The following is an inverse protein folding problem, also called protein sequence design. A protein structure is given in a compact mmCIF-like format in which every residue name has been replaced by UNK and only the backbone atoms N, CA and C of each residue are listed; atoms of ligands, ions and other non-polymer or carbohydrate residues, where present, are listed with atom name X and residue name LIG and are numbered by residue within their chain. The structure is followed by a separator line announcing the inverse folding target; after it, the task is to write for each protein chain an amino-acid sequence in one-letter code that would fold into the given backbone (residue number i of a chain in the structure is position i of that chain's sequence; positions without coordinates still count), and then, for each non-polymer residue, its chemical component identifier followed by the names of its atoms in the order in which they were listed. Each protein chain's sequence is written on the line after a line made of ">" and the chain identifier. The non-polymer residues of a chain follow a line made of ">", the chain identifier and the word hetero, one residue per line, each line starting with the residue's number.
data_IF_000170012393
#
_entry.id   IF_000170012393
#
_cell.length_a   1.000
_cell.length_b   1.000
_cell.length_c   1.000
_cell.angle_alpha   90.00
_cell.angle_beta   90.00
_cell.angle_gamma   90.00
#
_symmetry.space_group_name_H-M   'P 1'
#
loop_
_entity.id
_entity.type
_entity.pdbx_description
1 polymer ?
#
# COMPACT_ATOMS: atom_id res chain seq x y z
N UNK A 1 -47.40 -13.34 -10.50
CA UNK A 1 -46.45 -14.11 -8.69
C UNK A 1 -47.73 -14.50 -7.91
N UNK A 2 -47.76 -13.05 -6.82
CA UNK A 2 -48.23 -13.68 -5.70
C UNK A 2 -49.65 -13.84 -5.44
N UNK A 3 -50.47 -13.60 -6.79
CA UNK A 3 -51.95 -14.00 -6.56
C UNK A 3 -52.26 -15.48 -7.08
N UNK A 4 -50.90 -16.02 -7.83
CA UNK A 4 -50.61 -17.27 -8.21
C UNK A 4 -50.33 -18.10 -7.43
N UNK A 5 -49.08 -17.96 -6.44
CA UNK A 5 -48.95 -18.60 -5.56
C UNK A 5 -49.83 -18.91 -4.80
N UNK A 6 -50.10 -18.02 -4.19
CA UNK A 6 -51.43 -18.40 -3.33
C UNK A 6 -52.33 -18.61 -3.80
N UNK A 7 -52.66 -19.36 -4.90
CA UNK A 7 -54.06 -19.69 -5.33
C UNK A 7 -55.06 -18.89 -5.63
N UNK A 8 -55.23 -17.73 -5.04
CA UNK A 8 -56.52 -16.44 -4.99
C UNK A 8 -56.90 -16.56 -6.21
N UNK A 9 -58.51 -16.78 -5.98
CA UNK A 9 -59.09 -16.49 -6.90
C UNK A 9 -59.99 -15.00 -6.73
N UNK A 10 -60.09 -14.27 -7.46
CA UNK A 10 -60.77 -12.80 -7.74
C UNK A 10 -62.14 -12.51 -8.49
N UNK A 11 -62.68 -12.23 -7.62
CA UNK A 11 -64.28 -11.53 -8.19
C UNK A 11 -63.96 -10.22 -8.51
N UNK A 12 -64.85 -9.79 -9.99
CA UNK A 12 -64.81 -8.05 -10.58
C UNK A 12 -66.45 -8.46 -9.48
N UNK A 13 -66.44 -7.36 -9.08
CA UNK A 13 -67.52 -6.69 -8.40
C UNK A 13 -68.48 -6.28 -9.83
N UNK A 14 -67.80 -5.82 -10.90
CA UNK A 14 -68.83 -5.62 -12.13
C UNK A 14 -68.78 -6.69 -13.05
N UNK A 15 -68.80 -5.91 -14.47
CA UNK A 15 -68.82 -6.82 -15.31
C UNK A 15 -67.57 -7.63 -16.11
N UNK A 16 -66.59 -7.31 -15.36
CA UNK A 16 -64.92 -7.72 -15.37
C UNK A 16 -63.98 -7.22 -16.91
N UNK A 17 -64.56 -5.82 -17.10
CA UNK A 17 -64.48 -5.47 -18.26
C UNK A 17 -63.75 -3.59 -17.40
N UNK A 18 -63.15 -3.93 -16.26
CA UNK A 18 -62.48 -2.86 -15.39
C UNK A 18 -61.61 -2.22 -15.97
N UNK A 19 -61.31 -1.04 -16.48
CA UNK A 19 -60.17 -0.33 -17.40
C UNK A 19 -59.04 -0.39 -16.76
N UNK A 20 -58.32 -1.60 -16.68
CA UNK A 20 -56.82 -1.61 -15.77
C UNK A 20 -55.51 0.03 -16.40
N UNK A 21 -55.50 1.03 -15.68
CA UNK A 21 -54.67 1.52 -15.79
C UNK A 21 -53.99 2.33 -14.61
N UNK A 22 -52.82 3.20 -14.65
CA UNK A 22 -51.82 3.15 -13.76
C UNK A 22 -52.69 3.40 -12.50
N UNK A 23 -53.65 4.61 -12.51
CA UNK A 23 -54.27 4.80 -11.43
C UNK A 23 -55.24 3.89 -10.58
N UNK A 24 -56.04 3.53 -11.47
CA UNK A 24 -57.32 2.54 -11.25
C UNK A 24 -57.10 1.38 -11.33
N UNK A 25 -55.32 0.64 -11.44
CA UNK A 25 -55.27 -0.85 -11.40
C UNK A 25 -55.48 -1.60 -10.04
N UNK A 26 -55.53 -1.04 -8.96
CA UNK A 26 -55.78 -1.55 -7.44
C UNK A 26 -57.51 -1.87 -7.64
N UNK A 27 -58.31 -0.98 -8.53
CA UNK A 27 -59.54 -1.43 -8.03
C UNK A 27 -60.00 -2.51 -8.04
N UNK A 28 -59.74 -3.78 -9.28
CA UNK A 28 -60.43 -4.59 -9.50
C UNK A 28 -59.12 -5.62 -9.62
N UNK A 29 -58.80 -6.49 -9.09
CA UNK A 29 -57.49 -7.49 -9.09
C UNK A 29 -57.64 -8.61 -9.71
N UNK A 30 -59.44 -8.84 -10.36
CA UNK A 30 -59.71 -9.72 -11.40
C UNK A 30 -59.65 -9.79 -12.63
N UNK A 31 -59.75 -8.20 -12.99
CA UNK A 31 -59.33 -7.66 -14.29
C UNK A 31 -58.31 -7.40 -14.26
N UNK A 32 -57.15 -6.78 -13.51
CA UNK A 32 -55.96 -6.63 -13.81
C UNK A 32 -54.76 -8.22 -13.43
N UNK A 33 -55.24 -9.50 -12.83
CA UNK A 33 -54.95 -10.52 -13.06
C UNK A 33 -54.88 -11.18 -14.50
N UNK A 34 -56.71 -11.09 -15.24
CA UNK A 34 -56.87 -11.53 -16.73
C UNK A 34 -56.06 -10.57 -17.52
N UNK A 35 -55.99 -9.52 -17.38
CA UNK A 35 -55.21 -8.42 -18.40
C UNK A 35 -53.46 -9.13 -18.21
N UNK A 36 -53.16 -9.68 -17.02
CA UNK A 36 -52.22 -10.12 -17.09
C UNK A 36 -51.69 -11.07 -17.79
N UNK A 37 -52.46 -11.97 -17.87
CA UNK A 37 -52.65 -13.51 -18.59
C UNK A 37 -53.32 -12.73 -20.07
N UNK A 38 -53.82 -12.03 -20.05
CA UNK A 38 -54.11 -12.17 -22.26
C UNK A 38 -52.85 -11.10 -22.68
N UNK A 39 -52.08 -10.65 -22.00
CA UNK A 39 -51.02 -10.12 -22.46
C UNK A 39 -49.42 -11.02 -22.28
N UNK A 40 -49.72 -12.39 -22.05
CA UNK A 40 -49.13 -13.50 -22.38
C UNK A 40 -48.09 -14.25 -21.32
N UNK A 41 -49.12 -13.42 -19.68
CA UNK A 41 -47.89 -13.66 -18.72
C UNK A 41 -48.24 -14.82 -18.21
N UNK A 42 -47.27 -16.02 -18.41
CA UNK A 42 -47.15 -17.09 -18.04
C UNK A 42 -47.19 -17.68 -16.74
N UNK A 43 -48.48 -18.65 -16.08
CA UNK A 43 -47.98 -19.43 -14.78
C UNK A 43 -46.99 -19.75 -14.11
N UNK A 44 -46.98 -20.88 -15.43
CA UNK A 44 -45.75 -21.84 -14.71
C UNK A 44 -43.79 -21.34 -14.97
N UNK A 45 -44.06 -20.16 -15.51
CA UNK A 45 -42.57 -19.40 -15.58
C UNK A 45 -42.49 -18.80 -14.39
N UNK A 46 -43.26 -19.22 -13.11
CA UNK A 46 -42.83 -18.47 -11.75
C UNK A 46 -41.72 -19.38 -10.73
N UNK A 47 -40.87 -19.28 -10.41
CA UNK A 47 -39.95 -20.13 -9.74
C UNK A 47 -41.10 -20.14 -8.52
N UNK A 48 -40.81 -21.79 -8.51
CA UNK A 48 -40.79 -22.13 -6.92
C UNK A 48 -40.03 -21.16 -5.63
N UNK A 49 -40.96 -21.36 -4.48
CA UNK A 49 -40.17 -20.56 -3.13
C UNK A 49 -38.34 -21.47 -2.80
N UNK A 50 -38.37 -22.56 -3.10
CA UNK A 50 -37.48 -23.44 -3.11
C UNK A 50 -36.03 -22.60 -3.79
N UNK A 51 -36.47 -22.65 -5.26
CA UNK A 51 -35.80 -22.35 -6.02
C UNK A 51 -35.49 -20.31 -6.08
N UNK A 52 -36.69 -19.49 -5.40
CA UNK A 52 -35.71 -18.45 -5.25
C UNK A 52 -35.45 -18.47 -4.17
N UNK A 53 -35.24 -18.97 -2.63
CA UNK A 53 -34.40 -19.18 -1.68
C UNK A 53 -32.66 -19.35 -2.24
N UNK A 54 -32.91 -20.51 -2.81
CA UNK A 54 -31.08 -21.37 -3.60
C UNK A 54 -30.93 -20.07 -3.95
N UNK A 55 -31.37 -19.04 -4.98
CA UNK A 55 -31.29 -18.29 -5.56
C UNK A 55 -30.85 -17.18 -4.75
N UNK A 56 -31.04 -16.73 -3.73
CA UNK A 56 -31.27 -15.77 -2.68
C UNK A 56 -29.99 -16.28 -1.70
N UNK A 57 -29.56 -17.65 -1.21
CA UNK A 57 -28.38 -18.20 -0.54
C UNK A 57 -27.30 -18.34 -1.68
N UNK A 58 -27.34 -18.14 -2.78
CA UNK A 58 -26.01 -18.65 -4.38
C UNK A 58 -25.56 -17.03 -4.05
N UNK A 59 -26.87 -15.90 -4.39
CA UNK A 59 -26.48 -14.88 -4.34
C UNK A 59 -25.41 -14.01 -3.13
N UNK A 60 -25.96 -14.41 -1.53
CA UNK A 60 -25.53 -14.01 -0.70
C UNK A 60 -24.14 -14.97 -0.37
N UNK A 61 -23.49 -15.86 -0.94
CA UNK A 61 -22.52 -16.48 -1.01
C UNK A 61 -21.49 -15.88 -1.67
N UNK A 62 -21.92 -15.60 -3.15
CA UNK A 62 -21.06 -14.91 -4.08
C UNK A 62 -20.68 -13.67 -3.43
N UNK A 63 -21.58 -12.37 -2.73
CA UNK A 63 -21.48 -11.27 -1.67
C UNK A 63 -20.03 -11.64 -0.59
N UNK A 64 -20.51 -12.52 -0.05
CA UNK A 64 -19.69 -13.12 0.92
C UNK A 64 -17.91 -13.34 0.25
N UNK A 65 -17.87 -14.15 -0.60
CA UNK A 65 -17.14 -14.65 -1.43
C UNK A 65 -16.15 -13.80 -2.07
N UNK A 66 -16.51 -12.49 -2.47
CA UNK A 66 -16.14 -11.40 -3.01
C UNK A 66 -15.51 -10.15 -1.90
N UNK A 67 -16.52 -9.98 -0.86
CA UNK A 67 -16.37 -9.55 0.39
C UNK A 67 -15.09 -9.85 1.11
N UNK A 68 -14.74 -11.66 1.07
CA UNK A 68 -13.63 -11.94 1.60
C UNK A 68 -12.41 -10.90 0.53
N UNK A 69 -11.62 -10.44 0.96
CA UNK A 69 -10.35 -9.98 0.63
C UNK A 69 -9.68 -11.42 -0.05
N UNK A 70 -9.09 -11.61 -0.86
CA UNK A 70 -7.94 -12.86 -1.55
C UNK A 70 -6.99 -12.62 -0.52
N UNK A 71 -7.33 -13.40 0.66
CA UNK A 71 -6.09 -13.61 1.62
C UNK A 71 -4.70 -14.20 1.08
N UNK A 72 -3.53 -13.27 1.51
CA UNK A 72 -2.14 -13.50 1.21
C UNK A 72 -2.47 -15.51 1.12
N UNK A 73 -1.34 -15.76 0.51
CA UNK A 73 -1.13 -16.81 0.15
C UNK A 73 0.23 -17.27 1.22
N UNK A 74 -0.16 -18.59 1.83
CA UNK A 74 0.68 -19.26 3.06
C UNK A 74 2.04 -18.79 2.60
N UNK A 75 2.50 -18.80 1.70
CA UNK A 75 3.95 -18.51 1.26
C UNK A 75 3.94 -17.07 0.83
N UNK A 76 3.61 -16.19 0.65
CA UNK A 76 3.18 -14.34 1.00
C UNK A 76 3.26 -14.12 2.36
N UNK A 77 2.21 -14.86 3.17
CA UNK A 77 2.44 -14.51 4.79
C UNK A 77 4.04 -14.90 5.50
N UNK A 78 4.20 -16.21 4.89
CA UNK A 78 5.38 -16.05 5.21
C UNK A 78 6.76 -14.97 4.69
N UNK A 79 6.91 -14.79 3.32
CA UNK A 79 7.82 -14.09 3.44
C UNK A 79 7.40 -12.94 4.29
N UNK A 80 6.33 -12.17 4.24
CA UNK A 80 6.29 -10.68 4.87
C UNK A 80 7.09 -11.28 6.69
N UNK A 81 6.54 -12.60 7.04
CA UNK A 81 6.82 -12.53 8.44
C UNK A 81 8.53 -12.02 8.21
N UNK A 82 9.12 -13.08 7.21
CA UNK A 82 10.47 -12.67 6.95
C UNK A 82 11.39 -11.42 7.31
N UNK A 83 10.37 -10.82 6.29
CA UNK A 83 10.68 -9.50 5.71
C UNK A 83 10.74 -8.65 7.57
N UNK A 84 9.64 -8.78 7.63
CA UNK A 84 9.52 -8.16 9.30
C UNK A 84 10.12 -8.34 10.04
N UNK A 85 10.92 -9.47 10.23
CA UNK A 85 11.63 -10.34 11.60
C UNK A 85 13.27 -9.81 10.85
N UNK A 86 13.37 -9.83 9.62
CA UNK A 86 14.70 -8.98 9.34
C UNK A 86 14.89 -7.88 9.60
N UNK A 87 13.72 -6.57 9.47
CA UNK A 87 14.10 -5.36 9.42
C UNK A 87 13.73 -4.84 10.70
N UNK A 88 13.23 -5.60 11.85
CA UNK A 88 13.36 -5.21 13.28
C UNK A 88 14.97 -5.75 14.16
N UNK A 89 15.31 -6.60 13.35
CA UNK A 89 16.59 -6.91 14.12
C UNK A 89 18.26 -6.00 13.27
N UNK A 90 17.83 -5.76 11.86
CA UNK A 90 18.75 -4.90 11.30
C UNK A 90 18.20 -3.47 11.51
N UNK A 91 17.20 -2.69 11.62
CA UNK A 91 16.99 -1.38 11.74
C UNK A 91 16.27 -1.38 12.95
N UNK A 92 17.60 0.00 13.59
CA UNK A 92 16.95 0.16 14.53
C UNK A 92 16.84 2.11 14.82
N UNK A 93 15.54 1.97 14.89
CA UNK A 93 14.72 3.40 14.34
C UNK A 93 15.68 4.71 15.30
N UNK A 94 15.87 4.23 16.74
CA UNK A 94 15.83 5.12 17.58
C UNK A 94 18.28 5.41 17.10
N UNK A 95 18.58 4.65 16.22
CA UNK A 95 20.23 4.97 16.11
C UNK A 95 20.80 4.74 17.56
N UNK A 96 20.33 3.83 18.42
CA UNK A 96 20.52 3.58 19.87
C UNK A 96 22.23 2.76 19.56
N UNK A 97 22.80 2.17 18.22
CA UNK A 97 24.08 1.49 17.90
C UNK A 97 24.78 2.76 16.78
N UNK A 98 24.79 3.58 16.51
CA UNK A 98 25.05 5.02 16.19
C UNK A 98 26.07 5.88 16.74
N UNK A 99 27.18 5.40 17.57
CA UNK A 99 27.80 6.39 18.47
C UNK A 99 28.78 6.73 18.46
N UNK A 100 29.67 5.77 17.52
CA UNK A 100 30.84 6.27 16.92
C UNK A 100 30.64 7.35 15.70
N UNK A 101 30.72 8.04 15.76
CA UNK A 101 30.90 8.94 14.47
C UNK A 101 31.56 10.43 14.53
N UNK A 102 31.47 10.96 13.20
CA UNK A 102 32.62 12.29 13.41
C UNK A 102 31.80 13.13 13.58
N UNK A 103 32.33 14.04 14.48
CA UNK A 103 31.10 15.55 14.73
C UNK A 103 31.15 16.32 13.37
N UNK A 104 30.31 17.34 13.63
CA UNK A 104 30.50 18.60 12.30
C UNK A 104 31.76 19.20 12.87
N UNK A 105 33.52 19.38 11.80
CA UNK A 105 34.01 19.99 12.15
C UNK A 105 33.88 21.21 11.59
N UNK A 106 33.46 22.71 12.32
CA UNK A 106 33.47 24.04 11.58
C UNK A 106 34.87 24.18 10.87
N UNK A 107 35.09 24.52 10.08
CA UNK A 107 36.04 24.61 9.12
C UNK A 107 36.02 26.16 9.20
N UNK A 108 36.66 27.07 10.38
CA UNK A 108 37.13 28.15 9.99
C UNK A 108 37.72 28.52 9.00
N UNK A 109 37.33 29.05 7.83
CA UNK A 109 37.73 29.67 6.75
C UNK A 109 38.08 31.29 7.06
N UNK A 110 39.03 31.12 7.75
CA UNK A 110 39.89 32.69 7.87
C UNK A 110 39.00 33.71 6.61
N UNK A 111 38.09 34.18 6.25
CA UNK A 111 38.11 35.24 5.12
C UNK A 111 39.14 36.07 5.08
N UNK A 112 39.95 35.97 4.07
CA UNK A 112 41.37 37.14 3.47
C UNK A 112 40.88 38.26 3.83
N UNK A 113 40.97 38.97 4.91
CA UNK A 113 40.56 40.50 4.97
C UNK A 113 41.45 41.49 3.72
N UNK A 114 40.77 42.15 2.66
CA UNK A 114 41.39 42.67 2.02
C UNK A 114 42.36 43.90 2.95
N UNK A 115 43.79 44.25 2.97
CA UNK A 115 44.13 45.61 3.32
C UNK A 115 44.05 46.39 2.40
N UNK A 116 43.28 47.28 2.58
CA UNK A 116 43.43 48.94 2.47
C UNK A 116 43.52 49.31 0.92
N UNK A 117 42.94 50.39 0.69
CA UNK A 117 42.30 51.98 1.19
C UNK A 117 41.62 52.61 0.06
N UNK A 118 40.95 53.47 0.98
CA UNK A 118 40.20 54.69 0.14
C UNK A 118 39.77 54.74 -1.00
N UNK A 119 38.05 55.35 -1.36
CA UNK A 119 37.64 56.48 -1.79
C UNK A 119 36.32 56.12 -2.34
N UNK A 120 35.33 57.11 -2.23
CA UNK A 120 34.22 56.87 -2.72
C UNK A 120 33.53 56.41 -3.97
N UNK A 121 32.21 56.11 -3.97
CA UNK A 121 31.75 56.20 -5.09
C UNK A 121 30.75 54.81 -5.46
N UNK A 122 29.44 54.75 -5.69
CA UNK A 122 28.58 54.25 -6.43
C UNK A 122 28.18 52.74 -6.62
N UNK A 123 26.56 52.38 -6.29
CA UNK A 123 26.09 51.62 -6.89
C UNK A 123 26.01 49.84 -6.64
N UNK A 124 24.48 49.40 -6.43
CA UNK A 124 24.19 48.46 -5.96
C UNK A 124 25.01 47.34 -6.49
N UNK A 125 24.97 46.32 -5.85
CA UNK A 125 24.88 45.03 -6.75
C UNK A 125 24.98 43.41 -4.87
N UNK A 126 23.84 42.98 -4.64
CA UNK A 126 23.95 41.47 -4.59
C UNK A 126 24.34 40.98 -3.28
N UNK A 127 23.69 40.46 -2.52
CA UNK A 127 23.81 39.62 -1.30
C UNK A 127 24.35 38.58 -1.38
N UNK A 128 25.64 38.21 -1.71
CA UNK A 128 26.15 36.99 -1.99
C UNK A 128 26.95 36.32 -1.47
N UNK A 129 27.42 35.18 -0.95
CA UNK A 129 28.87 34.72 -0.26
C UNK A 129 28.60 34.69 1.60
N UNK A 130 27.41 34.27 2.12
CA UNK A 130 27.36 33.35 3.36
C UNK A 130 26.81 32.15 2.89
N UNK A 131 27.88 30.95 1.59
CA UNK A 131 27.16 29.67 1.42
C UNK A 131 27.91 29.03 3.09
N UNK A 132 26.88 28.65 3.57
CA UNK A 132 27.04 27.99 5.02
C UNK A 132 27.55 26.78 5.11
N UNK A 133 28.81 26.50 5.56
CA UNK A 133 30.23 25.00 5.09
C UNK A 133 29.26 24.24 4.98
N UNK A 134 29.06 23.88 3.92
CA UNK A 134 28.21 22.45 3.54
C UNK A 134 29.10 21.41 3.96
N UNK A 135 30.62 21.59 4.04
CA UNK A 135 31.69 20.57 3.85
C UNK A 135 31.56 20.01 5.58
N UNK A 136 31.19 21.28 6.39
CA UNK A 136 31.25 20.58 7.89
C UNK A 136 30.56 19.59 8.26
N UNK A 137 29.22 19.17 7.37
CA UNK A 137 28.84 18.32 7.71
C UNK A 137 28.64 16.86 7.21
N UNK A 138 29.37 16.84 6.09
CA UNK A 138 29.76 15.60 5.12
C UNK A 138 30.35 14.54 5.52
N UNK A 139 31.75 14.46 6.63
CA UNK A 139 32.17 13.46 7.65
C UNK A 139 31.10 12.70 8.27
N UNK A 140 29.98 13.41 8.68
CA UNK A 140 28.78 13.04 9.76
C UNK A 140 28.12 12.45 8.75
N UNK A 141 28.10 13.05 7.90
CA UNK A 141 26.48 12.25 7.03
C UNK A 141 27.63 10.72 6.05
N UNK A 142 28.47 11.01 5.84
CA UNK A 142 29.51 9.66 5.45
C UNK A 142 29.08 8.76 6.21
N UNK A 143 29.60 8.96 7.67
CA UNK A 143 29.51 7.82 8.74
C UNK A 143 28.11 6.97 8.90
N UNK A 144 27.15 7.97 8.81
CA UNK A 144 25.44 7.43 8.87
C UNK A 144 25.18 6.64 7.57
N UNK A 145 25.82 7.32 6.61
CA UNK A 145 25.21 6.36 5.30
C UNK A 145 25.89 5.69 5.39
N UNK A 146 27.46 5.60 5.82
CA UNK A 146 28.06 3.90 5.99
C UNK A 146 27.14 3.11 6.55
N UNK A 147 26.97 3.48 8.14
CA UNK A 147 25.86 2.95 8.88
C UNK A 147 25.06 2.28 8.45
N UNK A 148 24.16 3.04 7.54
CA UNK A 148 22.40 2.78 6.98
C UNK A 148 22.93 1.97 5.79
N UNK A 149 24.12 2.03 5.55
CA UNK A 149 24.54 0.96 4.04
C UNK A 149 24.68 -0.55 4.86
N UNK A 150 25.29 -0.37 6.51
CA UNK A 150 25.52 -1.88 6.42
C UNK A 150 24.54 -2.64 6.76
N UNK A 151 23.29 -1.43 7.49
CA UNK A 151 22.14 -2.41 7.88
C UNK A 151 20.76 -2.76 6.96
N UNK A 152 21.27 -1.88 5.33
CA UNK A 152 20.51 -2.30 4.58
C UNK A 152 21.21 -3.91 4.34
N UNK A 153 22.67 -3.83 4.09
CA UNK A 153 23.56 -5.09 3.75
C UNK A 153 22.77 -6.51 4.50
N UNK A 154 23.21 -6.10 5.99
CA UNK A 154 22.91 -7.06 6.76
C UNK A 154 21.28 -7.82 6.96
N UNK A 155 20.18 -6.64 6.51
CA UNK A 155 19.00 -6.95 6.02
C UNK A 155 18.60 -7.82 4.71
N UNK A 156 19.33 -7.47 3.56
CA UNK A 156 19.32 -8.31 2.57
C UNK A 156 19.64 -9.60 2.67
N UNK A 157 21.20 -9.77 3.56
CA UNK A 157 21.23 -11.23 4.06
C UNK A 157 20.41 -11.98 4.50
N UNK A 158 19.36 -11.59 4.92
CA UNK A 158 18.16 -12.20 6.02
C UNK A 158 17.11 -12.96 4.91
N UNK A 159 17.56 -12.13 3.41
CA UNK A 159 16.06 -12.30 2.51
C UNK A 159 16.42 -13.76 1.75
N UNK A 160 15.54 -15.37 1.76
CA UNK A 160 16.03 -15.99 0.82
C UNK A 160 16.22 -15.99 -0.59
N UNK A 161 15.64 -14.73 -1.27
CA UNK A 161 16.28 -14.85 -2.42
C UNK A 161 17.62 -14.44 -3.17
N UNK A 162 18.23 -13.32 -1.53
CA UNK A 162 19.33 -12.51 -1.52
C UNK A 162 20.54 -13.79 -1.00
N UNK A 163 20.08 -14.61 -0.26
CA UNK A 163 20.85 -15.96 0.12
C UNK A 163 21.26 -16.78 -0.54
N UNK A 164 20.46 -17.36 -1.78
CA UNK A 164 20.67 -18.56 -2.51
C UNK A 164 21.63 -18.02 -3.77
N UNK A 165 21.45 -16.23 -4.36
CA UNK A 165 22.50 -15.92 -5.67
C UNK A 165 24.04 -15.64 -4.72
N UNK A 166 24.07 -15.04 -3.50
CA UNK A 166 25.51 -15.39 -3.36
C UNK A 166 26.16 -16.63 -3.07
N UNK A 167 25.76 -17.91 -2.86
CA UNK A 167 26.34 -19.40 -3.10
C UNK A 167 26.38 -19.78 -4.07
N UNK A 168 26.07 -19.16 -5.55
CA UNK A 168 26.08 -19.50 -6.85
C UNK A 168 26.96 -18.76 -7.64
N UNK A 169 27.95 -17.39 -6.98
CA UNK A 169 28.88 -16.87 -7.26
C UNK A 169 29.88 -16.93 -6.57
N UNK A 170 30.35 -18.14 -5.70
CA UNK A 170 30.91 -18.01 -5.00
C UNK A 170 31.94 -19.15 -5.50
N UNK A 171 31.90 -19.44 -6.83
CA UNK A 171 33.24 -19.96 -7.30
C UNK A 171 33.74 -19.24 -8.35
N UNK A 172 34.01 -17.94 -8.01
CA UNK A 172 35.44 -16.67 -8.42
C UNK A 172 36.24 -16.57 -7.51
N UNK A 173 37.09 -16.85 -7.73
CA UNK A 173 38.73 -16.59 -6.88
C UNK A 173 38.75 -15.49 -6.49
N UNK A 174 38.27 -14.22 -5.70
CA UNK A 174 39.15 -13.40 -5.02
C UNK A 174 39.94 -13.22 -3.74
N UNK A 175 40.69 -13.76 -3.65
CA UNK A 175 41.76 -13.92 -2.59
C UNK A 175 41.77 -12.06 -1.90
N UNK A 176 40.77 -11.55 -1.08
CA UNK A 176 40.75 -10.45 -0.22
C UNK A 176 41.46 -10.68 0.34
N UNK A 177 42.82 -10.53 0.89
CA UNK A 177 44.04 -10.39 2.30
C UNK A 177 43.28 -9.58 3.54
N UNK A 178 42.96 -9.90 4.24
CA UNK A 178 42.28 -8.83 5.30
C UNK A 178 43.77 -7.90 5.58
N UNK A 179 43.10 -6.61 5.35
CA UNK A 179 43.66 -5.90 6.17
C UNK A 179 44.02 -5.28 7.23
N UNK A 180 45.12 -5.38 7.62
CA UNK A 180 46.05 -5.87 9.07
C UNK A 180 46.43 -3.83 9.23
N UNK A 181 45.87 -3.52 10.07
CA UNK A 181 46.05 -2.19 10.29
C UNK A 181 47.39 -2.00 11.48
N UNK A 182 47.98 -1.58 11.20
CA UNK A 182 49.16 -1.70 12.27
C UNK A 182 49.08 -0.79 13.64
N UNK A 183 49.20 -1.23 14.74
CA UNK A 183 48.77 -0.17 15.97
C UNK A 183 50.16 1.11 15.77
N UNK A 184 49.44 2.29 15.91
CA UNK A 184 49.80 3.30 16.39
C UNK A 184 50.86 3.66 17.12
N UNK A 185 52.09 3.60 16.99
CA UNK A 185 52.97 3.45 18.70
C UNK A 185 52.45 5.21 18.96
N UNK A 186 52.05 5.55 20.19
CA UNK A 186 52.08 6.30 20.81
C UNK A 186 53.64 6.97 21.37
N UNK A 187 54.65 7.68 20.80
CA UNK A 187 55.50 8.28 21.73
C UNK A 187 55.54 9.18 22.58
N UNK A 188 56.00 9.27 23.46
CA UNK A 188 55.39 10.56 24.61
C UNK A 188 56.33 12.02 23.72
#
# INVERSE_FOLDING_TARGET
>A
RRSVIKGVHFTCPLSRSCPVTKAKRRQCQACRLQKCLDVGMRKDMIMSEAALQQRRALRGQRRRTREQPGGLTAEQQQLITILIAAHHRNFDSSFSQFTHYRPAVRLYVPSPVPQSPSEAGGSECLAEDVLPDVFSMLPHFADLSTFMIQQVINFAKEIPAFRSTGEREGGGNTGGRPLVVPPTHHHP
#
